data_IF_190226491188
#
_entry.id   IF_190226491188
#
_cell.length_a   1.000
_cell.length_b   1.000
_cell.length_c   1.000
_cell.angle_alpha   90.00
_cell.angle_beta   90.00
_cell.angle_gamma   90.00
#
_symmetry.space_group_name_H-M   'P 1'
#
loop_
_entity.id
_entity.type
_entity.pdbx_description
1 polymer ?
#
# COMPACT_ATOMS: atom_id res chain seq x y z
N UNK A 1 40.25 14.10 1.25
CA UNK A 1 39.77 13.45 0.74
C UNK A 1 38.70 13.85 0.45
N UNK A 2 37.95 14.15 -1.16
CA UNK A 2 36.95 15.11 -1.93
C UNK A 2 36.35 13.96 -2.05
N UNK A 3 34.73 14.43 -2.41
CA UNK A 3 33.37 13.03 -2.45
C UNK A 3 32.55 14.09 -3.54
N UNK A 4 31.45 13.31 -3.45
CA UNK A 4 29.61 14.23 -3.92
C UNK A 4 28.92 14.10 -2.52
N UNK A 5 29.18 13.40 -1.84
CA UNK A 5 28.70 13.81 -0.52
C UNK A 5 29.26 14.61 0.75
N UNK A 6 27.99 15.20 1.47
CA UNK A 6 28.10 16.48 2.65
C UNK A 6 29.73 16.28 2.99
N UNK A 7 29.62 14.89 4.06
CA UNK A 7 30.92 14.58 4.52
C UNK A 7 32.17 14.85 3.60
N UNK A 8 32.03 14.24 2.61
CA UNK A 8 33.23 14.70 1.97
C UNK A 8 33.71 15.65 1.02
N UNK A 9 32.54 16.97 1.25
CA UNK A 9 33.03 18.64 0.87
C UNK A 9 31.99 18.91 -0.54
N UNK A 10 31.29 17.73 -1.08
CA UNK A 10 30.20 17.78 -2.35
C UNK A 10 31.36 18.35 -2.82
N UNK A 11 32.26 17.81 -3.72
CA UNK A 11 33.57 18.16 -4.41
C UNK A 11 34.26 19.49 -4.14
N UNK A 12 34.28 20.05 -2.99
CA UNK A 12 34.50 21.13 -2.68
C UNK A 12 35.95 20.83 -1.51
N UNK A 13 37.60 21.22 -2.27
CA UNK A 13 38.35 21.22 -1.25
C UNK A 13 38.80 22.10 -0.07
N UNK A 14 37.79 22.72 -0.15
CA UNK A 14 37.79 23.71 1.30
C UNK A 14 36.83 22.85 1.96
N UNK A 15 35.93 22.01 2.16
CA UNK A 15 35.29 21.41 3.15
C UNK A 15 35.67 19.77 2.93
N UNK A 16 36.70 19.49 2.26
CA UNK A 16 36.69 18.67 2.25
C UNK A 16 37.51 17.88 3.17
N UNK A 17 37.40 16.66 4.23
CA UNK A 17 38.23 16.01 5.10
C UNK A 17 39.53 15.93 4.95
N UNK A 18 40.75 16.32 6.13
CA UNK A 18 41.81 16.35 5.72
C UNK A 18 42.66 14.65 6.03
N UNK A 19 43.30 14.45 5.38
CA UNK A 19 43.84 12.89 5.97
C UNK A 19 45.13 13.46 7.31
N UNK A 20 45.24 12.61 7.76
CA UNK A 20 46.94 12.56 8.54
C UNK A 20 47.70 11.81 7.79
N UNK A 21 48.68 11.88 7.91
CA UNK A 21 49.79 10.82 7.57
C UNK A 21 50.14 9.83 9.27
N UNK A 22 50.36 8.52 8.68
CA UNK A 22 50.62 7.63 9.83
C UNK A 22 52.04 7.14 9.06
N UNK A 23 52.24 6.06 10.40
CA UNK A 23 53.64 4.93 9.38
C UNK A 23 53.47 4.40 8.26
N UNK A 24 54.79 4.11 7.65
CA UNK A 24 54.09 3.29 6.86
C UNK A 24 53.23 4.01 5.14
N UNK A 25 53.64 5.57 5.46
CA UNK A 25 53.10 5.98 4.01
C UNK A 25 51.82 6.07 3.78
N UNK A 26 51.20 5.84 5.18
CA UNK A 26 49.74 5.61 4.85
C UNK A 26 48.85 6.58 5.43
N UNK A 27 47.95 7.45 4.53
CA UNK A 27 47.20 8.42 5.29
C UNK A 27 45.54 7.85 5.51
N UNK A 28 45.25 8.27 6.26
CA UNK A 28 44.12 7.89 7.70
C UNK A 28 43.13 9.11 8.12
N UNK A 29 42.23 8.60 7.10
CA UNK A 29 41.13 9.93 7.56
C UNK A 29 40.56 9.84 9.33
N UNK A 30 39.91 10.81 9.94
CA UNK A 30 39.03 10.29 11.21
C UNK A 30 37.87 9.41 10.43
N UNK A 31 37.10 9.07 11.40
CA UNK A 31 35.56 8.27 10.73
C UNK A 31 34.38 9.38 10.10
N UNK A 32 34.06 8.80 9.08
CA UNK A 32 33.13 9.65 7.88
C UNK A 32 32.33 9.13 8.49
N UNK A 33 30.98 9.98 8.60
CA UNK A 33 29.55 9.07 9.00
C UNK A 33 29.10 9.50 7.80
N UNK A 34 28.72 8.28 7.31
CA UNK A 34 27.90 8.18 5.83
C UNK A 34 26.30 7.57 5.99
N UNK A 35 25.36 7.95 5.23
CA UNK A 35 24.03 6.94 5.55
C UNK A 35 24.35 5.51 5.12
N UNK A 36 23.97 4.76 5.54
CA UNK A 36 23.68 3.68 5.56
C UNK A 36 22.69 3.21 4.11
N UNK A 37 23.73 2.45 3.29
CA UNK A 37 22.74 1.84 2.85
C UNK A 37 23.13 2.34 1.40
N UNK A 38 23.80 3.76 1.31
CA UNK A 38 24.37 4.43 0.21
C UNK A 38 25.08 3.95 -1.16
N UNK A 39 25.52 4.62 -2.01
CA UNK A 39 26.44 4.51 -3.03
C UNK A 39 27.66 6.12 -2.81
N UNK A 40 28.70 5.69 -2.62
CA UNK A 40 29.30 7.16 -2.93
C UNK A 40 30.46 7.32 -3.54
N UNK A 41 30.87 8.38 -4.08
CA UNK A 41 32.03 8.52 -5.44
C UNK A 41 32.95 9.35 -4.49
N UNK A 42 34.08 9.24 -4.22
CA UNK A 42 35.02 10.07 -4.04
C UNK A 42 36.67 9.71 -4.14
N UNK A 43 37.76 11.12 -4.42
CA UNK A 43 38.50 10.62 -4.96
C UNK A 43 39.85 11.80 -3.91
N UNK A 44 40.79 10.96 -4.31
CA UNK A 44 42.25 11.56 -3.28
C UNK A 44 42.44 12.82 -4.20
N UNK A 45 43.22 13.79 -3.50
CA UNK A 45 43.97 14.84 -3.70
C UNK A 45 44.70 15.45 -2.67
N UNK A 46 46.10 15.74 -3.14
CA UNK A 46 46.97 16.37 -2.86
C UNK A 46 47.09 17.90 -2.95
N UNK A 47 47.29 18.43 -1.67
CA UNK A 47 46.98 20.40 -2.05
C UNK A 47 48.35 20.98 -1.43
N UNK A 48 48.11 22.05 -1.89
CA UNK A 48 49.56 22.80 -1.02
C UNK A 48 49.37 22.84 0.39
N UNK A 49 50.40 22.98 0.77
CA UNK A 49 50.43 23.07 2.49
C UNK A 49 49.93 24.48 2.80
N UNK A 50 50.02 25.53 2.12
CA UNK A 50 49.80 26.63 2.50
C UNK A 50 48.50 27.58 1.70
N UNK A 51 47.68 26.58 0.66
CA UNK A 51 46.30 26.65 0.18
C UNK A 51 46.06 25.10 0.19
N UNK A 52 44.71 25.00 1.29
CA UNK A 52 44.22 23.76 0.96
C UNK A 52 42.68 23.85 -0.16
N UNK A 53 43.11 24.91 -0.61
CA UNK A 53 41.62 25.06 -1.89
C UNK A 53 42.70 25.09 -3.12
N UNK A 54 43.99 24.80 -3.27
CA UNK A 54 44.97 24.93 -4.35
C UNK A 54 44.99 23.33 -4.45
N UNK A 55 44.89 22.62 -5.58
CA UNK A 55 45.06 21.05 -5.94
C UNK A 55 46.37 21.49 -6.43
N UNK A 56 47.13 20.63 -6.11
CA UNK A 56 49.11 19.97 -6.52
C UNK A 56 48.61 18.72 -7.60
N UNK A 57 48.07 17.59 -6.97
CA UNK A 57 47.95 16.49 -7.74
C UNK A 57 46.64 16.11 -7.37
N UNK A 58 45.87 15.46 -8.67
CA UNK A 58 44.88 14.37 -8.20
C UNK A 58 45.34 13.12 -8.11
N UNK A 59 44.42 12.46 -7.88
CA UNK A 59 44.52 10.80 -7.86
C UNK A 59 44.34 10.22 -9.25
N UNK A 60 45.37 9.74 -10.11
CA UNK A 60 45.29 9.05 -11.56
C UNK A 60 44.40 7.89 -11.60
N UNK A 61 43.69 8.07 -12.89
CA UNK A 61 42.38 6.93 -13.15
C UNK A 61 40.80 7.81 -12.86
N UNK A 62 40.02 6.71 -12.57
CA UNK A 62 38.33 7.04 -12.23
C UNK A 62 38.01 7.27 -10.68
N UNK A 63 37.49 8.18 -10.46
CA UNK A 63 37.02 8.18 -9.15
C UNK A 63 36.56 6.86 -8.30
N UNK A 64 36.96 6.59 -7.17
CA UNK A 64 36.91 5.62 -6.41
C UNK A 64 34.86 5.50 -6.05
N UNK A 65 34.30 4.12 -6.17
CA UNK A 65 33.13 4.41 -5.88
C UNK A 65 33.36 3.51 -4.29
N UNK A 66 32.46 4.03 -3.28
CA UNK A 66 31.96 2.83 -1.86
C UNK A 66 30.46 2.70 -2.10
N UNK A 67 30.81 1.56 -1.91
CA UNK A 67 28.98 0.88 -1.22
C UNK A 67 29.23 0.63 -0.08
N UNK A 68 28.00 1.23 0.59
CA UNK A 68 27.67 0.78 1.77
C UNK A 68 26.53 0.21 2.15
N UNK A 69 26.44 -1.12 2.59
CA UNK A 69 25.15 -1.90 2.86
C UNK A 69 24.71 -1.97 4.55
N UNK A 70 23.62 -1.99 5.16
CA UNK A 70 22.98 -2.22 5.77
C UNK A 70 23.66 -2.77 7.07
N UNK A 71 24.61 -4.07 6.38
CA UNK A 71 25.09 -5.26 7.10
C UNK A 71 26.68 -4.44 7.77
N UNK A 72 27.11 -3.08 7.61
CA UNK A 72 28.15 -2.87 7.18
C UNK A 72 28.12 -2.14 8.72
N UNK A 73 27.36 -1.57 9.51
CA UNK A 73 27.05 -1.02 10.43
C UNK A 73 28.35 -2.01 11.54
N UNK A 74 28.88 -1.16 12.74
CA UNK A 74 29.06 0.54 12.77
C UNK A 74 29.92 0.71 12.11
N UNK A 75 31.22 0.25 11.66
CA UNK A 75 32.05 0.73 10.95
C UNK A 75 32.38 0.13 10.20
N UNK A 76 33.14 0.07 8.70
CA UNK A 76 33.98 -0.19 7.44
C UNK A 76 34.96 0.35 7.12
N UNK A 77 36.01 -0.65 7.01
CA UNK A 77 37.51 -0.15 6.52
C UNK A 77 37.30 0.25 5.19
N UNK A 78 38.02 1.38 5.07
CA UNK A 78 38.27 1.36 3.04
C UNK A 78 39.94 1.84 2.98
N UNK A 79 40.39 0.91 2.37
CA UNK A 79 41.61 1.01 1.88
C UNK A 79 41.80 0.84 0.16
N UNK A 80 42.37 1.66 -0.01
CA UNK A 80 42.99 2.42 -1.41
C UNK A 80 44.27 2.31 -1.49
N UNK A 81 44.90 2.86 -2.66
CA UNK A 81 46.03 2.84 -3.48
C UNK A 81 46.11 4.46 -4.02
N UNK A 82 46.48 5.15 -3.74
CA UNK A 82 47.18 6.21 -4.44
C UNK A 82 47.14 6.34 -5.69
N UNK A 83 47.77 5.07 -6.80
CA UNK A 83 48.12 5.26 -7.72
C UNK A 83 46.64 4.96 -8.81
N UNK A 84 45.92 4.83 -7.83
CA UNK A 84 44.34 4.76 -8.73
C UNK A 84 44.00 3.43 -8.90
N UNK A 85 44.81 2.41 -8.71
CA UNK A 85 44.40 0.68 -9.41
C UNK A 85 43.01 0.41 -8.54
N UNK A 86 41.85 0.22 -9.32
CA UNK A 86 40.94 -0.57 -8.79
C UNK A 86 40.66 -2.34 -7.99
N UNK A 87 41.88 -2.87 -8.45
CA UNK A 87 42.15 -3.92 -7.92
C UNK A 87 42.87 -4.25 -6.71
N UNK A 88 43.03 -2.55 -5.96
CA UNK A 88 43.85 -2.08 -4.79
C UNK A 88 43.27 -1.46 -4.16
N UNK A 89 41.45 -1.14 -4.37
CA UNK A 89 40.67 -0.84 -3.79
C UNK A 89 40.12 -1.76 -3.18
N UNK A 90 39.70 -1.82 -1.50
CA UNK A 90 38.98 -2.94 -0.64
C UNK A 90 38.46 -2.22 0.46
N UNK A 91 37.21 -3.35 0.40
CA UNK A 91 36.52 -2.42 2.05
C UNK A 91 36.53 -4.12 2.58
N UNK A 92 36.52 -3.78 4.13
CA UNK A 92 36.80 -4.54 4.98
C UNK A 92 36.03 -4.23 6.61
N UNK A 93 35.36 -5.15 7.44
CA UNK A 93 35.06 -4.83 8.51
C UNK A 93 35.89 -4.46 9.27
N UNK A 94 35.58 -4.12 10.38
CA UNK A 94 37.02 -3.62 11.66
C UNK A 94 38.07 -4.94 11.94
N UNK A 95 37.28 -6.16 11.95
CA UNK A 95 37.69 -7.38 12.22
C UNK A 95 38.50 -7.62 11.47
N UNK A 96 39.04 -7.11 9.91
CA UNK A 96 39.43 -7.25 9.00
C UNK A 96 38.64 -8.50 8.25
N UNK A 97 37.74 -9.21 8.68
CA UNK A 97 36.53 -9.99 7.95
C UNK A 97 35.97 -9.11 6.40
N UNK A 98 35.29 -10.15 5.74
CA UNK A 98 34.35 -9.75 4.45
C UNK A 98 35.42 -8.38 3.69
N UNK A 99 36.42 -8.62 3.50
CA UNK A 99 37.31 -8.12 2.92
C UNK A 99 36.95 -8.58 1.46
N UNK A 100 36.45 -7.18 0.61
CA UNK A 100 35.81 -6.76 -0.66
C UNK A 100 36.67 -6.35 -1.58
N UNK A 101 36.92 -6.49 -3.12
CA UNK A 101 36.72 -5.11 -3.40
C UNK A 101 35.58 -4.09 -3.82
N UNK A 102 36.33 -2.81 -4.12
CA UNK A 102 35.08 -2.02 -3.88
C UNK A 102 33.96 -1.98 -4.90
N UNK A 103 34.58 -2.58 -6.22
CA UNK A 103 33.46 -3.08 -7.19
C UNK A 103 33.15 -4.19 -7.27
N UNK A 104 33.86 -5.07 -6.59
CA UNK A 104 33.08 -6.23 -6.55
C UNK A 104 31.51 -6.12 -5.49
N UNK A 105 31.88 -5.12 -4.30
CA UNK A 105 30.64 -4.58 -3.62
C UNK A 105 29.55 -4.21 -4.86
N UNK A 106 29.71 -3.17 -5.39
CA UNK A 106 28.93 -2.45 -6.22
C UNK A 106 28.38 -3.38 -7.37
N UNK A 107 29.05 -4.46 -7.79
CA UNK A 107 28.33 -5.82 -8.73
C UNK A 107 27.66 -6.34 -7.91
N UNK A 108 27.69 -6.94 -6.88
CA UNK A 108 26.65 -7.67 -5.64
C UNK A 108 25.66 -6.72 -5.14
N UNK A 109 26.03 -5.55 -4.90
CA UNK A 109 24.67 -4.83 -4.72
C UNK A 109 23.41 -4.37 -6.07
N UNK A 110 24.21 -4.37 -6.99
CA UNK A 110 23.48 -4.38 -8.63
C UNK A 110 22.83 -5.84 -8.48
N UNK A 111 23.22 -6.61 -8.60
CA UNK A 111 22.73 -8.20 -8.66
C UNK A 111 21.33 -8.25 -7.29
N UNK A 112 21.91 -7.98 -6.48
CA UNK A 112 20.73 -8.17 -5.14
C UNK A 112 19.66 -7.16 -5.59
N UNK A 113 20.05 -5.80 -6.19
CA UNK A 113 18.87 -5.31 -6.09
C UNK A 113 17.69 -5.78 -7.63
N UNK A 114 18.54 -6.28 -8.26
CA UNK A 114 17.63 -7.22 -9.79
C UNK A 114 17.70 -8.54 -9.19
N UNK A 115 17.51 -9.05 -8.29
CA UNK A 115 16.67 -9.91 -8.28
C UNK A 115 15.71 -9.71 -7.29
N UNK A 116 15.88 -8.43 -6.41
CA UNK A 116 14.79 -7.64 -5.47
C UNK A 116 13.49 -7.74 -6.51
N UNK A 117 14.36 -6.87 -7.25
CA UNK A 117 13.17 -6.39 -8.30
C UNK A 117 12.59 -7.55 -8.89
N UNK A 118 12.98 -8.58 -9.23
CA UNK A 118 12.63 -9.89 -9.95
C UNK A 118 11.72 -10.48 -8.83
N UNK A 119 11.71 -10.45 -7.90
CA UNK A 119 11.06 -11.20 -6.96
C UNK A 119 9.53 -10.03 -6.75
N UNK A 120 9.97 -9.31 -6.50
CA UNK A 120 8.66 -7.95 -6.48
C UNK A 120 7.58 -7.96 -7.50
N UNK A 121 8.59 -8.44 -9.00
CA UNK A 121 7.87 -8.84 -10.32
C UNK A 121 6.51 -9.88 -10.47
N UNK A 122 7.00 -10.63 -9.71
CA UNK A 122 6.37 -12.27 -9.21
C UNK A 122 5.31 -11.78 -8.46
N UNK A 123 5.29 -11.01 -7.19
CA UNK A 123 4.65 -11.24 -6.32
C UNK A 123 3.81 -9.88 -6.72
N UNK A 124 3.56 -9.34 -7.51
CA UNK A 124 2.90 -8.08 -8.20
C UNK A 124 1.88 -8.57 -9.00
N UNK A 125 2.59 -10.09 -10.08
CA UNK A 125 1.71 -10.80 -10.72
C UNK A 125 0.54 -11.95 -10.10
N UNK A 126 1.27 -12.45 -8.92
CA UNK A 126 0.46 -13.19 -8.63
C UNK A 126 -0.52 -12.54 -7.54
N UNK A 127 -0.25 -11.65 -6.98
CA UNK A 127 -1.45 -10.86 -6.60
C UNK A 127 -2.47 -10.05 -7.50
N UNK A 128 -1.84 -9.83 -9.04
CA UNK A 128 -3.02 -9.15 -9.99
C UNK A 128 -3.79 -10.65 -10.17
N UNK A 129 -3.60 -11.95 -10.25
CA UNK A 129 -4.22 -13.23 -10.33
C UNK A 129 -5.34 -13.43 -8.99
N UNK A 130 -4.79 -12.93 -7.73
CA UNK A 130 -5.91 -13.03 -6.91
C UNK A 130 -6.74 -11.98 -6.98
N UNK A 131 -6.82 -10.91 -7.49
CA UNK A 131 -7.47 -9.81 -7.68
C UNK A 131 -8.50 -10.17 -8.30
N UNK A 132 -8.25 -10.29 -9.83
CA UNK A 132 -9.00 -10.68 -10.58
C UNK A 132 -10.04 -12.17 -10.39
N UNK A 133 -9.19 -13.00 -9.26
CA UNK A 133 -10.10 -14.50 -8.71
C UNK A 133 -11.09 -13.74 -7.81
N UNK A 134 -10.34 -12.86 -7.05
CA UNK A 134 -11.28 -12.28 -5.79
C UNK A 134 -12.41 -11.37 -6.59
N UNK A 135 -11.98 -10.11 -7.05
CA UNK A 135 -13.57 -9.99 -8.39
C UNK A 135 -14.28 -10.78 -9.47
N UNK A 136 -14.29 -11.65 -9.74
CA UNK A 136 -14.54 -13.09 -10.09
C UNK A 136 -15.96 -13.79 -9.06
N UNK A 137 -15.34 -13.74 -8.15
CA UNK A 137 -16.07 -14.18 -7.10
C UNK A 137 -17.45 -13.10 -6.45
N UNK A 138 -16.73 -12.18 -6.13
CA UNK A 138 -17.42 -10.81 -5.80
C UNK A 138 -18.88 -11.11 -6.64
N UNK A 139 -18.36 -10.82 -8.26
CA UNK A 139 -19.36 -10.55 -9.55
C UNK A 139 -20.37 -11.60 -9.21
N UNK A 140 -20.10 -13.10 -9.32
CA UNK A 140 -20.41 -14.56 -9.07
C UNK A 140 -21.64 -14.00 -8.07
N UNK A 141 -21.24 -13.76 -6.65
CA UNK A 141 -22.06 -13.58 -5.17
C UNK A 141 -23.46 -12.52 -5.76
N UNK A 142 -22.28 -11.66 -6.20
CA UNK A 142 -23.64 -10.19 -6.78
C UNK A 142 -25.05 -10.28 -7.43
N UNK A 143 -24.42 -11.54 -8.23
CA UNK A 143 -25.68 -11.88 -9.08
C UNK A 143 -26.71 -13.18 -8.55
N UNK A 144 -25.89 -14.04 -7.36
CA UNK A 144 -26.52 -14.72 -6.63
C UNK A 144 -27.58 -13.77 -5.74
N UNK A 145 -27.19 -13.24 -5.01
CA UNK A 145 -27.75 -12.25 -4.02
C UNK A 145 -28.80 -11.33 -5.06
N UNK A 146 -28.61 -11.19 -6.02
CA UNK A 146 -29.65 -10.23 -7.30
C UNK A 146 -30.98 -11.18 -7.07
N UNK A 147 -30.48 -12.68 -8.05
CA UNK A 147 -31.37 -13.85 -8.57
C UNK A 147 -32.58 -13.66 -6.97
N UNK A 148 -31.69 -14.53 -6.15
CA UNK A 148 -32.03 -14.84 -4.51
C UNK A 148 -33.52 -13.44 -4.14
N UNK A 149 -33.03 -12.37 -3.98
CA UNK A 149 -33.88 -11.45 -4.19
C UNK A 149 -34.62 -11.18 -4.79
N UNK A 150 -34.53 -11.40 -6.58
CA UNK A 150 -35.77 -11.83 -7.50
C UNK A 150 -36.95 -12.87 -6.89
N UNK A 151 -36.19 -14.19 -6.80
CA UNK A 151 -37.04 -15.61 -6.21
C UNK A 151 -37.81 -15.05 -4.75
N UNK A 152 -37.06 -14.51 -4.01
CA UNK A 152 -37.57 -13.96 -2.91
C UNK A 152 -38.96 -12.89 -2.84
N UNK A 153 -39.37 -12.27 -3.94
CA UNK A 153 -39.87 -11.20 -4.50
C UNK A 153 -40.86 -11.70 -5.29
N UNK A 154 -41.05 -12.99 -6.07
CA UNK A 154 -41.68 -13.62 -6.68
C UNK A 154 -42.86 -14.71 -5.58
N UNK A 155 -41.85 -14.94 -5.12
CA UNK A 155 -42.86 -15.60 -3.75
C UNK A 155 -43.75 -15.02 -2.81
N UNK A 156 -42.95 -14.06 -2.62
CA UNK A 156 -43.85 -13.08 -1.88
C UNK A 156 -45.24 -12.76 -2.94
N UNK A 157 -45.57 -12.05 -4.23
CA UNK A 157 -45.97 -12.30 -4.65
C UNK A 157 -47.22 -12.61 -4.87
N UNK A 158 -46.77 -14.72 -4.87
CA UNK A 158 -47.67 -15.94 -4.91
C UNK A 158 -48.60 -15.61 -3.65
N UNK A 159 -47.88 -15.91 -2.58
CA UNK A 159 -48.25 -15.86 -1.52
C UNK A 159 -49.07 -15.05 -0.78
N UNK A 160 -48.78 -13.76 -1.47
CA UNK A 160 -50.14 -12.86 -0.88
C UNK A 160 -51.55 -13.31 -2.48
N UNK A 161 -51.10 -13.59 -3.22
CA UNK A 161 -52.24 -13.90 -4.01
C UNK A 161 -53.08 -15.43 -3.67
N UNK A 162 -51.90 -15.83 -3.21
CA UNK A 162 -53.06 -17.21 -2.69
C UNK A 162 -53.95 -16.55 -1.30
N UNK A 163 -53.25 -15.64 -0.34
CA UNK A 163 -54.14 -15.40 0.51
C UNK A 163 -55.26 -14.62 -0.07
N UNK A 164 -55.18 -14.02 -0.67
CA UNK A 164 -56.23 -13.24 -1.39
C UNK A 164 -57.28 -14.30 -1.40
N UNK A 165 -57.18 -15.28 -2.50
CA UNK A 165 -57.96 -16.50 -2.85
C UNK A 165 -58.61 -17.29 -1.92
N UNK A 166 -57.56 -17.06 -0.76
CA UNK A 166 -58.09 -17.95 0.78
C UNK A 166 -58.79 -17.17 1.12
N UNK A 167 -59.18 -15.93 1.34
CA UNK A 167 -60.02 -14.73 1.60
C UNK A 167 -61.21 -14.60 1.30
N UNK A 168 -61.13 -15.28 -0.38
CA UNK A 168 -62.46 -14.89 -1.15
C UNK A 168 -62.94 -16.56 -0.69
N UNK A 169 -62.43 -17.64 -0.87
CA UNK A 169 -63.21 -18.64 -0.25
C UNK A 169 -63.47 -19.18 0.42
N UNK A 170 -62.96 -18.60 1.80
CA UNK A 170 -63.48 -18.19 3.36
C UNK A 170 -64.32 -17.47 2.81
N UNK A 171 -64.89 -16.02 2.12
CA UNK A 171 -66.00 -15.39 1.98
C UNK A 171 -67.22 -16.08 1.73
N UNK A 172 -66.48 -17.25 0.50
CA UNK A 172 -67.98 -17.77 -0.63
C UNK A 172 -68.22 -18.89 0.89
N UNK A 173 -67.60 -19.68 1.53
CA UNK A 173 -67.88 -21.00 2.55
C UNK A 173 -69.36 -20.14 3.57
N UNK A 174 -67.94 -18.91 3.79
CA UNK A 174 -69.19 -17.87 5.15
C UNK A 174 -70.31 -17.73 4.18
N UNK A 175 -70.84 -17.78 3.14
CA UNK A 175 -72.29 -17.07 2.86
C UNK A 175 -72.62 -18.26 2.16
N UNK A 176 -72.07 -19.40 1.65
CA UNK A 176 -72.61 -20.78 1.82
C UNK A 176 -73.27 -21.37 3.05
N UNK A 177 -72.64 -20.83 3.91
CA UNK A 177 -72.97 -21.47 5.55
C UNK A 177 -73.94 -20.60 5.71
N UNK A 178 -73.83 -19.32 6.04
CA UNK A 178 -75.16 -18.58 5.61
C UNK A 178 -76.45 -18.78 5.02
N UNK A 179 -76.32 -19.24 3.71
CA UNK A 179 -77.34 -19.70 2.93
C UNK A 179 -78.26 -20.86 3.54
N UNK A 180 -77.32 -21.97 4.05
CA UNK A 180 -77.25 -23.61 4.15
C UNK A 180 -77.99 -22.83 5.71
N UNK A 181 -78.03 -22.12 6.64
CA UNK A 181 -78.66 -21.89 7.41
C UNK A 181 -79.92 -21.41 7.51
N UNK A 182 -80.29 -20.33 6.52
CA UNK A 182 -81.42 -19.90 5.63
C UNK A 182 -81.64 -20.48 5.42
N UNK A 183 -81.83 -21.95 4.87
CA UNK A 183 -82.70 -22.98 4.77
C UNK A 183 -83.11 -24.39 5.10
N UNK A 184 -82.41 -23.61 6.46
CA UNK A 184 -82.30 -25.18 7.17
C UNK A 184 -84.05 -24.98 8.19
N UNK A 185 -84.90 -25.84 8.49
CA UNK A 185 -86.18 -25.65 8.91
C UNK A 185 -85.87 -25.17 10.70
N UNK A 186 -87.07 -23.91 10.62
CA UNK A 186 -87.80 -23.86 12.11
C UNK A 186 -86.80 -23.19 13.03
N UNK A 187 -87.01 -21.96 13.41
CA UNK A 187 -86.13 -21.32 15.02
C UNK A 187 -86.31 -21.88 15.63
N UNK A 188 -85.04 -22.03 16.79
CA UNK A 188 -85.81 -21.77 17.67
C UNK A 188 -84.90 -20.62 18.69
N UNK A 189 -85.46 -19.01 19.00
CA UNK A 189 -84.87 -17.85 19.81
C UNK A 189 -84.37 -18.41 21.13
N UNK A 190 -83.67 -17.73 22.01
CA UNK A 190 -83.66 -17.48 23.18
C UNK A 190 -83.03 -16.01 23.47
N UNK A 191 -83.48 -15.09 24.09
CA UNK A 191 -82.80 -13.86 24.44
C UNK A 191 -81.92 -13.75 25.87
N UNK A 192 -80.79 -12.90 25.67
CA UNK A 192 -80.65 -12.04 26.89
C UNK A 192 -79.46 -12.78 27.57
N UNK A 193 -78.41 -12.02 28.03
CA UNK A 193 -77.94 -10.38 27.82
C UNK A 193 -76.69 -10.39 28.57
N UNK A 194 -75.84 -9.29 28.12
CA UNK A 194 -75.21 -8.17 29.22
C UNK A 194 -73.75 -9.20 29.81
N UNK A 195 -72.36 -8.68 28.36
CA UNK A 195 -71.50 -7.46 29.26
C UNK A 195 -69.96 -7.98 29.63
N UNK A 196 -69.48 -7.41 29.72
CA UNK A 196 -68.95 -6.26 29.15
C UNK A 196 -67.12 -6.58 29.04
N UNK A 197 -66.34 -5.83 27.74
CA UNK A 197 -64.82 -5.36 28.29
C UNK A 197 -63.88 -6.18 28.15
N UNK A 198 -62.55 -5.45 27.79
CA UNK A 198 -61.61 -5.10 27.19
C UNK A 198 -60.96 -5.54 26.61
N UNK A 199 -60.31 -5.18 25.20
CA UNK A 199 -59.78 -3.76 25.20
C UNK A 199 -58.66 -3.69 24.56
N UNK A 200 -57.87 -3.28 23.41
CA UNK A 200 -56.81 -2.52 23.70
C UNK A 200 -56.17 -4.02 23.15
N UNK A 201 -55.55 -3.78 21.79
CA UNK A 201 -54.08 -3.30 20.63
C UNK A 201 -53.60 -2.17 21.16
N UNK A 202 -52.24 -2.54 21.65
CA UNK A 202 -51.43 -1.35 22.00
C UNK A 202 -49.85 -1.90 21.42
N UNK A 203 -49.06 -1.55 20.59
CA UNK A 203 -47.71 -0.81 20.55
C UNK A 203 -46.88 -2.18 20.73
N UNK A 204 -46.20 -2.05 19.05
CA UNK A 204 -44.85 -1.67 18.69
C UNK A 204 -43.78 -1.53 19.90
N UNK A 205 -42.77 -2.58 19.85
CA UNK A 205 -41.28 -2.25 19.64
C UNK A 205 -40.42 -3.42 19.85
N UNK A 206 -39.91 -3.63 18.70
CA UNK A 206 -38.74 -4.71 18.80
C UNK A 206 -37.42 -3.58 18.24
N UNK A 207 -37.16 -2.92 19.06
CA UNK A 207 -36.30 -2.59 18.29
C UNK A 207 -34.34 -3.29 17.99
N UNK A 208 -34.49 -3.28 16.44
CA UNK A 208 -33.79 -3.63 15.60
C UNK A 208 -33.00 -2.45 14.54
N UNK A 209 -31.61 -2.01 15.27
CA UNK A 209 -31.30 -0.29 14.75
C UNK A 209 -30.57 -0.81 13.41
N UNK A 210 -31.61 -0.37 12.70
CA UNK A 210 -31.24 -0.32 11.02
C UNK A 210 -29.83 0.98 10.58
N UNK A 211 -28.92 0.55 11.24
CA UNK A 211 -27.63 1.48 10.80
C UNK A 211 -27.57 1.80 9.58
N UNK A 212 -27.91 2.76 8.94
CA UNK A 212 -27.79 3.01 7.03
C UNK A 212 -26.58 2.29 6.38
N UNK A 213 -26.83 2.03 5.35
CA UNK A 213 -25.87 1.36 4.41
C UNK A 213 -24.99 2.63 4.32
N UNK A 214 -23.74 2.45 4.62
CA UNK A 214 -22.28 3.40 4.07
C UNK A 214 -22.83 3.57 3.06
N UNK A 215 -22.81 5.25 2.64
CA UNK A 215 -22.15 6.09 1.28
C UNK A 215 -21.44 5.50 0.65
N UNK A 216 -21.27 5.34 -0.25
CA UNK A 216 -19.83 4.62 -1.20
C UNK A 216 -18.81 5.91 -0.85
N UNK A 217 -17.80 5.24 -1.10
CA UNK A 217 -16.80 6.00 -0.85
C UNK A 217 -16.19 7.24 -2.13
N UNK A 218 -16.42 8.38 -2.47
CA UNK A 218 -16.33 9.52 -2.99
C UNK A 218 -15.06 9.19 -4.06
N UNK A 219 -15.06 9.18 -5.12
CA UNK A 219 -13.65 9.29 -5.77
C UNK A 219 -12.83 10.33 -5.52
N UNK A 220 -11.34 9.69 -5.46
CA UNK A 220 -10.50 10.75 -4.76
C UNK A 220 -10.52 12.07 -6.23
N UNK A 221 -10.74 13.59 -5.84
CA UNK A 221 -10.22 14.45 -6.41
C UNK A 221 -9.72 14.53 -7.49
N UNK A 222 -9.56 14.35 -8.97
CA UNK A 222 -8.48 14.18 -9.78
C UNK A 222 -7.31 15.35 -9.25
N UNK A 223 -6.29 15.14 -9.26
CA UNK A 223 -4.94 16.22 -9.22
C UNK A 223 -5.24 17.33 -10.32
N UNK A 224 -5.69 18.74 -9.68
CA UNK A 224 -5.14 19.32 -11.26
C UNK A 224 -4.70 19.60 -12.08
N UNK A 225 -5.06 19.15 -13.79
CA UNK A 225 -3.99 19.04 -14.87
C UNK A 225 -3.15 20.32 -14.98
N UNK A 226 -1.79 20.19 -14.91
CA UNK A 226 -0.58 20.55 -15.01
C UNK A 226 -1.07 22.25 -16.05
N UNK A 227 -0.80 23.23 -15.91
CA UNK A 227 -1.44 24.79 -16.80
C UNK A 227 -0.58 24.82 -17.88
N UNK A 228 -1.11 24.69 -19.28
CA UNK A 228 -0.34 24.66 -20.10
C UNK A 228 1.02 26.06 -20.02
N UNK A 229 2.35 25.91 -20.13
CA UNK A 229 2.83 26.79 -20.43
C UNK A 229 2.68 27.70 -21.29
N UNK A 230 2.59 28.71 -20.26
CA UNK A 230 2.40 30.20 -21.61
C UNK A 230 3.46 30.06 -22.45
N UNK A 231 3.52 29.76 -23.39
CA UNK A 231 4.52 30.55 -24.66
C UNK A 231 4.28 31.86 -24.85
N UNK A 232 4.74 32.53 -24.27
CA UNK A 232 5.36 34.09 -24.50
C UNK A 232 6.49 34.35 -24.56
N UNK A 233 7.23 34.43 -25.84
CA UNK A 233 7.56 35.63 -26.58
C UNK A 233 8.35 36.47 -26.51
N UNK A 234 9.71 36.66 -26.92
CA UNK A 234 10.46 37.54 -27.49
C UNK A 234 10.27 38.99 -26.52
N UNK A 235 11.23 39.31 -26.11
CA UNK A 235 12.12 40.96 -26.40
C UNK A 235 12.94 40.94 -25.56
N UNK A 236 14.38 40.88 -25.74
CA UNK A 236 15.77 41.76 -25.67
C UNK A 236 16.47 41.01 -25.70
#
# INVERSE_FOLDING_TARGET
MVGGHESFGAWSLKKAPALTWSEGDNWVSEDVELPVDGVFVYKYVVTDAQDAGKPVAWQKGNNQVLVLSASDAPLLIVQDDWIGDPAKSYTSAEDGSDKMLSEQRLVQRIGDADAALHQSRLDVMDLKVEVKTAQLQSAALREEARLSSNVRLKLKQQLSAEKKRSEVLEQQVFEWKNKFKTLGPGKEKKDKKDEKDSGATKKNAAAAAAKAPPTPPTPPKAPPAPKPASSEEKSR
#
